data_IF_201275638460
#
_entry.id   IF_201275638460
#
_cell.length_a   1.000
_cell.length_b   1.000
_cell.length_c   1.000
_cell.angle_alpha   90.00
_cell.angle_beta   90.00
_cell.angle_gamma   90.00
#
_symmetry.space_group_name_H-M   'P 1'
#
loop_
_entity.id
_entity.type
_entity.pdbx_description
1 polymer ?
#
# COMPACT_ATOMS: atom_id res chain seq x y z
N UNK A 1 -14.25 -6.63 4.98
CA UNK A 1 -15.02 -8.07 5.12
C UNK A 1 -14.61 -9.26 5.36
N UNK A 2 -13.73 -9.89 4.56
CA UNK A 2 -13.21 -11.44 4.83
C UNK A 2 -12.66 -11.41 6.51
N UNK A 3 -11.42 -10.20 6.97
CA UNK A 3 -10.68 -10.40 8.00
C UNK A 3 -12.01 -9.81 8.93
N UNK A 4 -12.86 -9.08 8.67
CA UNK A 4 -13.58 -8.72 10.07
C UNK A 4 -14.51 -10.15 10.17
N UNK A 5 -15.20 -10.85 9.83
CA UNK A 5 -15.79 -12.08 10.11
C UNK A 5 -14.79 -12.81 10.93
N UNK A 6 -13.50 -13.26 10.40
CA UNK A 6 -12.86 -13.89 11.01
C UNK A 6 -12.39 -13.71 12.75
N UNK A 7 -11.99 -12.73 12.50
CA UNK A 7 -11.39 -11.48 13.73
C UNK A 7 -13.13 -11.67 14.85
N UNK A 8 -14.35 -11.14 14.25
CA UNK A 8 -15.07 -11.39 15.53
C UNK A 8 -15.00 -12.77 15.96
N UNK A 9 -15.37 -13.47 14.96
CA UNK A 9 -16.34 -15.10 15.58
C UNK A 9 -14.97 -15.40 16.50
N UNK A 10 -13.87 -15.27 16.60
CA UNK A 10 -12.89 -15.40 18.02
C UNK A 10 -13.03 -14.79 18.68
N UNK A 11 -13.76 -13.14 18.93
CA UNK A 11 -13.63 -12.15 19.74
C UNK A 11 -15.31 -12.25 20.46
N UNK A 12 -16.12 -12.97 20.14
CA UNK A 12 -17.21 -13.73 20.28
C UNK A 12 -16.94 -14.90 21.25
N UNK A 13 -16.37 -15.58 20.90
CA UNK A 13 -16.03 -16.72 21.60
C UNK A 13 -15.48 -16.72 22.72
N UNK A 14 -15.10 -15.07 23.11
CA UNK A 14 -13.98 -15.01 24.62
C UNK A 14 -15.14 -13.51 25.05
N UNK A 15 -16.01 -13.71 24.34
CA UNK A 15 -16.95 -12.30 25.13
C UNK A 15 -16.63 -11.07 24.88
N UNK A 16 -15.31 -10.42 23.99
CA UNK A 16 -14.53 -9.43 24.15
C UNK A 16 -15.37 -8.58 22.83
N UNK A 17 -16.60 -8.36 22.83
CA UNK A 17 -17.17 -7.44 22.00
C UNK A 17 -17.11 -6.20 21.67
N UNK A 18 -16.84 -5.53 22.88
CA UNK A 18 -16.46 -3.84 22.60
C UNK A 18 -15.08 -3.44 22.09
N UNK A 19 -14.22 -4.90 22.33
CA UNK A 19 -12.56 -5.11 21.83
C UNK A 19 -12.68 -5.08 19.88
N UNK A 20 -13.66 -5.68 19.11
CA UNK A 20 -13.80 -6.22 18.39
C UNK A 20 -13.41 -4.95 16.96
N UNK A 21 -14.33 -3.22 17.39
CA UNK A 21 -13.60 -1.94 16.37
C UNK A 21 -12.47 -2.14 16.70
N UNK A 22 -11.75 -2.11 18.35
CA UNK A 22 -10.15 -1.27 18.03
C UNK A 22 -9.05 -2.13 17.45
N UNK A 23 -9.33 -3.76 17.60
CA UNK A 23 -8.61 -4.69 17.05
C UNK A 23 -8.47 -4.01 15.33
N UNK A 24 -10.05 -4.48 14.79
CA UNK A 24 -9.97 -3.81 13.16
C UNK A 24 -9.00 -2.72 12.74
N UNK A 25 -9.39 -1.88 13.80
CA UNK A 25 -8.83 -0.52 13.22
C UNK A 25 -7.32 -0.41 13.53
N UNK A 26 -6.73 -1.00 14.39
CA UNK A 26 -5.63 -0.77 14.54
C UNK A 26 -4.88 -2.09 13.52
N UNK A 27 -5.32 -2.96 13.21
CA UNK A 27 -4.98 -4.04 12.21
C UNK A 27 -4.65 -3.44 10.82
N UNK A 28 -6.22 -2.75 10.47
CA UNK A 28 -6.16 -1.74 8.89
C UNK A 28 -5.17 -0.62 9.28
N UNK A 29 -5.04 0.05 10.30
CA UNK A 29 -4.10 1.35 9.63
C UNK A 29 -3.21 0.41 9.83
N UNK A 30 -2.36 -0.30 10.82
CA UNK A 30 -0.86 -0.22 10.81
C UNK A 30 0.12 -1.42 9.70
N UNK A 31 -0.91 -2.24 8.89
CA UNK A 31 -0.51 -3.34 8.50
C UNK A 31 -1.56 -3.65 7.06
N UNK A 32 -2.77 -3.91 7.18
CA UNK A 32 -3.83 -4.11 6.49
C UNK A 32 -3.54 -3.53 5.32
N UNK A 33 -4.09 -2.00 5.67
CA UNK A 33 -4.14 -0.68 4.46
C UNK A 33 -3.20 -0.66 4.03
N UNK A 34 -2.32 0.04 4.21
CA UNK A 34 -0.86 0.22 3.48
C UNK A 34 -0.49 -1.15 2.45
N UNK A 35 -0.37 -2.33 2.87
CA UNK A 35 -0.06 -3.29 2.26
C UNK A 35 -0.67 -3.73 1.02
N UNK A 36 -1.79 -3.68 1.16
CA UNK A 36 -2.71 -4.09 0.34
C UNK A 36 -3.27 -3.15 -0.86
N UNK A 37 -3.16 -1.73 -0.13
CA UNK A 37 -3.13 -0.99 -1.55
C UNK A 37 -1.82 -0.36 -2.61
N UNK A 38 -0.81 -0.55 -1.57
CA UNK A 38 0.68 -1.32 -2.58
C UNK A 38 0.52 -1.96 -3.20
N UNK A 39 0.35 -3.45 -2.87
CA UNK A 39 0.05 -4.69 -3.51
C UNK A 39 -0.56 -4.52 -5.32
N UNK A 40 -1.83 -3.77 -5.35
CA UNK A 40 -2.80 -3.78 -6.23
C UNK A 40 -2.17 -2.72 -6.78
N UNK A 41 -1.79 -1.32 -6.40
CA UNK A 41 -0.76 -0.82 -7.32
C UNK A 41 0.13 -0.76 -7.66
N UNK A 42 1.13 -1.84 -7.25
CA UNK A 42 2.35 -2.19 -8.43
C UNK A 42 1.76 -3.47 -9.74
N UNK A 43 0.30 -3.95 -9.33
CA UNK A 43 -0.30 -4.43 -10.52
C UNK A 43 -0.67 -3.82 -11.45
N UNK A 44 -1.02 -2.92 -11.27
CA UNK A 44 -1.40 -1.73 -12.08
C UNK A 44 -0.55 -0.61 -12.72
N UNK A 45 0.10 -0.29 -11.97
CA UNK A 45 0.63 0.69 -11.81
C UNK A 45 2.34 0.93 -12.35
N UNK A 46 2.55 -0.14 -11.41
CA UNK A 46 4.09 -0.51 -12.03
C UNK A 46 4.36 -1.00 -13.32
N UNK A 47 3.37 -1.72 -13.67
CA UNK A 47 3.11 -2.66 -14.98
C UNK A 47 2.89 -1.65 -16.19
N UNK A 48 2.09 -0.66 -15.98
CA UNK A 48 2.14 0.51 -16.93
C UNK A 48 3.20 0.97 -17.04
N UNK A 49 3.52 1.71 -15.70
CA UNK A 49 5.18 2.56 -16.05
C UNK A 49 6.16 1.41 -16.46
N UNK A 50 6.51 0.55 -16.71
CA UNK A 50 7.52 -0.34 -17.18
C UNK A 50 7.06 -0.48 -18.44
N UNK A 51 6.17 -1.27 -18.89
CA UNK A 51 5.53 -1.31 -20.23
C UNK A 51 5.60 0.22 -21.56
N UNK A 52 5.58 0.93 -20.39
CA UNK A 52 5.24 2.41 -21.54
C UNK A 52 6.87 2.90 -21.32
N UNK A 53 7.81 2.72 -20.74
CA UNK A 53 9.47 3.01 -20.72
C UNK A 53 10.08 1.98 -21.42
N UNK A 54 9.43 0.47 -21.23
CA UNK A 54 10.09 -0.49 -22.43
C UNK A 54 9.90 -0.71 -23.40
N UNK A 55 8.62 0.35 -23.86
CA UNK A 55 8.15 0.74 -25.50
C UNK A 55 9.27 1.75 -26.02
N UNK A 56 9.32 2.27 -25.31
CA UNK A 56 10.29 3.41 -25.46
C UNK A 56 11.38 3.27 -25.41
N UNK A 57 12.46 2.54 -24.61
CA UNK A 57 13.33 2.16 -24.82
C UNK A 57 13.90 1.18 -26.14
N UNK A 58 12.96 0.07 -26.01
CA UNK A 58 12.52 -0.77 -27.44
C UNK A 58 12.54 0.06 -29.02
N UNK A 59 11.97 1.26 -29.10
CA UNK A 59 11.68 1.77 -29.88
C UNK A 59 12.81 3.17 -30.15
N UNK A 60 14.32 3.09 -29.44
CA UNK A 60 15.02 3.85 -29.36
C UNK A 60 14.57 5.64 -29.21
N UNK A 61 13.25 5.29 -28.20
CA UNK A 61 12.88 6.96 -27.94
C UNK A 61 13.40 7.52 -26.57
N UNK A 62 14.09 6.53 -26.26
CA UNK A 62 14.70 7.05 -24.89
C UNK A 62 16.29 7.69 -25.30
N UNK A 63 16.89 6.99 -26.76
CA UNK A 63 18.19 7.51 -26.80
C UNK A 63 17.96 8.67 -27.93
N UNK A 64 17.19 9.10 -28.48
CA UNK A 64 16.22 10.49 -29.35
C UNK A 64 16.37 11.36 -28.04
N UNK A 65 16.23 11.39 -26.97
CA UNK A 65 16.00 12.62 -26.03
C UNK A 65 17.66 12.76 -25.41
N UNK A 66 18.48 11.68 -25.61
CA UNK A 66 19.54 12.09 -25.37
C UNK A 66 20.50 12.80 -26.25
N UNK A 67 20.14 12.37 -28.11
CA UNK A 67 20.82 13.37 -28.85
C UNK A 67 19.82 14.52 -28.80
N UNK A 68 18.97 14.55 -28.01
CA UNK A 68 18.16 15.99 -27.80
C UNK A 68 18.64 17.35 -26.73
N UNK A 69 19.80 16.29 -26.01
CA UNK A 69 20.35 16.64 -24.86
C UNK A 69 19.52 16.94 -23.75
N UNK A 70 18.13 15.97 -23.83
CA UNK A 70 17.34 16.02 -22.94
C UNK A 70 17.87 15.03 -22.11
N UNK A 71 17.85 15.29 -20.60
CA UNK A 71 17.88 13.84 -20.02
C UNK A 71 16.34 13.15 -19.25
N UNK A 72 16.58 11.64 -19.94
CA UNK A 72 15.64 10.89 -19.88
C UNK A 72 14.87 10.49 -18.51
N UNK A 73 15.84 10.31 -17.54
CA UNK A 73 15.54 10.10 -15.99
C UNK A 73 14.88 11.72 -15.74
N UNK A 74 14.98 12.91 -15.63
CA UNK A 74 14.46 13.97 -15.25
C UNK A 74 13.19 14.30 -15.98
N UNK A 75 12.68 14.07 -17.04
CA UNK A 75 11.97 14.14 -18.32
C UNK A 75 10.79 13.09 -17.95
N UNK A 76 11.11 11.67 -17.82
CA UNK A 76 10.27 10.79 -17.63
C UNK A 76 9.59 10.00 -16.62
N UNK A 77 11.23 10.13 -15.56
CA UNK A 77 11.01 9.59 -14.60
C UNK A 77 10.78 9.88 -13.21
N UNK A 78 11.44 11.19 -12.91
CA UNK A 78 11.37 12.22 -11.71
C UNK A 78 9.57 12.65 -11.56
N UNK A 79 9.07 12.98 -12.84
CA UNK A 79 7.56 13.28 -12.50
C UNK A 79 6.60 11.53 -12.21
N UNK A 80 6.97 10.72 -12.27
CA UNK A 80 6.28 9.11 -12.02
C UNK A 80 6.72 9.04 -10.94
N UNK A 81 7.94 8.75 -10.55
CA UNK A 81 8.19 9.05 -9.17
C UNK A 81 7.38 9.97 -7.99
N UNK A 82 7.38 11.00 -8.70
CA UNK A 82 6.32 11.98 -7.79
C UNK A 82 4.74 12.12 -7.89
N UNK A 83 4.11 11.56 -8.68
CA UNK A 83 2.97 11.55 -8.71
C UNK A 83 2.59 10.46 -7.82
N UNK A 84 3.56 9.01 -8.27
CA UNK A 84 3.44 7.92 -7.48
C UNK A 84 3.47 8.07 -5.49
N UNK A 85 4.30 9.01 -5.27
CA UNK A 85 4.47 8.93 -4.08
C UNK A 85 3.78 10.06 -3.64
N UNK A 86 3.16 10.79 -3.87
CA UNK A 86 1.93 11.74 -3.67
C UNK A 86 0.64 10.54 -3.53
N UNK A 87 0.33 10.02 -4.76
CA UNK A 87 -1.15 9.49 -4.69
C UNK A 87 -0.98 8.40 -4.03
N UNK A 88 -0.16 7.41 -3.42
CA UNK A 88 -0.06 6.32 -2.32
C UNK A 88 -0.58 6.57 -1.56
N UNK A 89 -0.47 7.78 -0.40
CA UNK A 89 -1.05 7.80 0.62
C UNK A 89 -2.45 8.19 0.75
N UNK A 90 -2.78 9.32 -0.48
CA UNK A 90 -4.20 9.56 -0.61
C UNK A 90 -5.27 7.81 -0.61
N UNK A 91 -4.70 6.74 -1.50
CA UNK A 91 -5.75 5.51 -1.64
C UNK A 91 -5.42 4.92 -0.60
N UNK A 92 -4.36 5.44 0.47
CA UNK A 92 -4.36 4.19 1.77
C UNK A 92 -5.35 5.17 2.66
N UNK A 93 -5.64 6.01 3.08
CA UNK A 93 -6.76 6.81 3.21
C UNK A 93 -7.97 6.64 3.24
N UNK A 94 -8.18 6.28 1.65
CA UNK A 94 -9.34 5.62 1.06
C UNK A 94 -9.92 4.27 1.39
N UNK A 95 -8.72 3.72 1.24
CA UNK A 95 -8.67 1.78 1.57
C UNK A 95 -8.81 1.84 3.42
N UNK A 96 -8.50 2.59 3.82
CA UNK A 96 -9.00 2.14 5.36
C UNK A 96 -10.04 2.95 5.55
N UNK A 97 -10.88 3.90 4.88
CA UNK A 97 -11.97 4.26 5.82
C UNK A 97 -13.08 3.73 4.77
N UNK A 98 -13.60 3.27 3.72
CA UNK A 98 -14.01 1.65 3.17
C UNK A 98 -13.62 0.31 4.17
N UNK A 99 -12.48 0.15 4.38
CA UNK A 99 -12.41 -0.85 5.41
C UNK A 99 -13.71 -0.92 6.84
N UNK A 100 -12.85 0.51 7.41
CA UNK A 100 -13.82 0.71 8.47
C UNK A 100 -15.32 0.30 7.94
N UNK A 101 -15.98 1.16 7.13
CA UNK A 101 -17.24 1.12 6.88
C UNK A 101 -17.76 -0.59 6.19
N UNK A 102 -17.21 -1.17 5.72
CA UNK A 102 -17.43 -2.34 5.38
C UNK A 102 -16.85 -3.08 6.79
N UNK A 103 -16.19 -3.40 7.57
CA UNK A 103 -16.53 -4.02 8.97
C UNK A 103 -17.43 -3.29 9.69
N UNK A 104 -17.85 -2.49 10.07
CA UNK A 104 -19.09 -1.92 10.36
C UNK A 104 -20.43 -2.61 10.10
N UNK A 105 -20.36 -2.45 8.75
CA UNK A 105 -21.54 -3.27 7.99
C UNK A 105 -21.74 -4.77 8.22
N UNK A 106 -20.28 -5.47 8.71
CA UNK A 106 -20.70 -7.17 8.79
C UNK A 106 -20.84 -7.20 10.02
N UNK A 107 -20.44 -6.71 10.73
CA UNK A 107 -20.41 -6.78 12.37
C UNK A 107 -22.09 -6.51 13.01
N UNK A 108 -22.85 -5.27 11.99
CA UNK A 108 -24.17 -5.15 12.49
C UNK A 108 -24.83 -6.00 11.45
N UNK A 109 -24.73 -6.65 10.35
CA UNK A 109 -25.62 -7.61 9.55
C UNK A 109 -25.93 -8.68 9.70
N UNK A 110 -24.29 -9.78 10.50
CA UNK A 110 -24.06 -10.81 10.93
C UNK A 110 -24.12 -10.96 12.42
N UNK A 111 -23.47 -10.43 13.01
CA UNK A 111 -23.53 -10.31 14.43
C UNK A 111 -24.12 -9.72 15.62
N UNK A 112 -24.93 -8.59 14.94
CA UNK A 112 -26.14 -7.97 15.49
C UNK A 112 -25.29 -7.14 16.28
N UNK A 113 -24.06 -6.39 15.65
CA UNK A 113 -23.11 -5.25 16.70
C UNK A 113 -23.80 -4.01 16.39
N UNK A 114 -24.22 -3.27 17.38
CA UNK A 114 -24.97 -1.74 16.80
C UNK A 114 -23.45 -0.89 16.07
N UNK A 115 -23.67 -0.08 15.25
CA UNK A 115 -22.57 0.30 14.55
C UNK A 115 -21.27 1.61 15.39
N UNK A 116 -22.70 2.15 16.68
CA UNK A 116 -22.60 2.74 17.53
C UNK A 116 -21.30 2.45 18.06
N UNK A 117 -21.70 1.13 18.72
CA UNK A 117 -20.15 0.63 20.06
C UNK A 117 -19.34 0.17 19.03
N UNK A 118 -19.22 0.29 17.75
CA UNK A 118 -18.05 -0.03 16.91
C UNK A 118 -17.04 0.69 16.43
N UNK A 119 -17.93 2.37 16.23
CA UNK A 119 -17.50 3.45 15.97
C UNK A 119 -16.89 3.79 17.42
N UNK A 120 -17.09 3.80 18.24
CA UNK A 120 -16.77 4.27 19.68
C UNK A 120 -15.52 2.85 20.20
N UNK A 121 -15.45 2.01 19.67
CA UNK A 121 -14.51 1.13 20.31
C UNK A 121 -13.13 1.41 19.12
N UNK A 122 -13.87 1.89 17.87
CA UNK A 122 -12.73 1.80 16.14
C UNK A 122 -12.01 3.38 17.19
N UNK A 123 -12.66 4.27 17.11
CA UNK A 123 -11.71 5.85 17.74
C UNK A 123 -11.74 5.69 18.26
N UNK A 124 -11.34 4.90 19.92
CA UNK A 124 -10.80 5.22 21.26
C UNK A 124 -9.40 4.71 20.95
N UNK A 125 -9.31 3.35 20.04
CA UNK A 125 -7.85 3.17 19.11
C UNK A 125 -7.05 3.26 18.49
N UNK A 126 -7.84 4.69 17.98
CA UNK A 126 -7.14 5.39 16.56
C UNK A 126 -6.22 6.83 17.21
N UNK A 127 -5.36 6.64 17.25
CA UNK A 127 -4.04 7.27 17.70
C UNK A 127 -3.50 7.90 16.14
N UNK A 128 -3.15 9.16 16.39
CA UNK A 128 -2.75 10.32 14.96
C UNK A 128 -1.77 9.96 14.63
N UNK A 129 -0.68 9.39 15.61
CA UNK A 129 0.21 8.94 15.43
C UNK A 129 0.65 7.72 14.37
N UNK A 130 -0.55 6.68 14.21
CA UNK A 130 -0.93 5.64 13.74
C UNK A 130 -0.85 5.58 12.44
N UNK A 131 -1.84 6.93 12.07
CA UNK A 131 -1.94 7.50 10.99
C UNK A 131 -0.90 8.20 10.13
N UNK A 132 0.15 8.90 10.87
CA UNK A 132 0.74 9.83 10.42
C UNK A 132 2.03 8.21 9.95
N UNK A 133 2.61 7.35 10.83
CA UNK A 133 2.66 5.79 10.68
C UNK A 133 2.66 6.24 9.50
N UNK A 134 1.76 5.21 8.97
CA UNK A 134 0.48 4.67 7.84
C UNK A 134 1.10 5.57 6.58
N UNK A 135 0.78 6.80 7.06
CA UNK A 135 1.33 7.79 5.64
C UNK A 135 2.70 7.40 5.33
N UNK A 136 3.42 7.44 6.41
CA UNK A 136 5.03 7.73 6.11
C UNK A 136 5.71 6.08 5.39
N UNK A 137 4.55 5.16 5.70
CA UNK A 137 4.73 3.43 5.21
C UNK A 137 4.49 3.65 3.37
N UNK A 138 3.39 4.55 3.26
CA UNK A 138 3.33 4.27 1.80
C UNK A 138 3.79 5.27 0.88
N UNK A 139 4.22 6.44 1.61
CA UNK A 139 5.19 7.24 0.50
C UNK A 139 6.47 6.52 0.61
N UNK A 140 7.30 6.12 0.95
CA UNK A 140 8.55 4.58 0.97
C UNK A 140 8.06 3.88 -0.26
N UNK A 141 6.56 3.28 -0.44
CA UNK A 141 6.57 1.91 -1.04
C UNK A 141 5.90 2.88 -2.21
N UNK A 142 5.57 4.24 -2.07
CA UNK A 142 5.16 4.45 -3.74
C UNK A 142 5.86 5.01 -4.57
N UNK A 143 7.65 5.69 -3.33
CA UNK A 143 8.87 5.68 -3.93
C UNK A 143 9.89 4.32 -4.64
N UNK A 144 9.60 3.16 -3.73
CA UNK A 144 10.10 2.04 -4.46
C UNK A 144 9.03 1.49 -5.46
N UNK A 145 8.07 1.37 -5.63
CA UNK A 145 7.35 1.13 -6.70
C UNK A 145 7.73 1.65 -8.29
N UNK A 146 7.86 2.86 -8.25
CA UNK A 146 8.43 4.10 -9.11
C UNK A 146 9.77 3.88 -9.54
N UNK A 147 10.60 3.84 -8.83
CA UNK A 147 11.65 3.95 -8.86
C UNK A 147 12.18 2.42 -9.09
N UNK A 148 11.52 1.09 -8.65
CA UNK A 148 11.54 -0.41 -9.50
C UNK A 148 11.01 -0.26 -10.87
N UNK A 149 10.18 -0.13 -11.15
CA UNK A 149 9.59 0.28 -12.35
C UNK A 149 10.30 0.80 -13.19
N UNK A 150 10.88 2.18 -12.57
CA UNK A 150 11.23 3.05 -13.96
C UNK A 150 13.03 1.80 -15.01
N UNK A 151 13.06 1.96 -13.54
CA UNK A 151 14.87 0.83 -14.04
C UNK A 151 14.37 0.27 -15.14
N UNK A 152 13.58 -1.36 -14.58
CA UNK A 152 13.03 -2.24 -15.24
C UNK A 152 12.39 -1.95 -16.86
N UNK A 153 11.91 -0.83 -16.87
CA UNK A 153 11.36 -0.02 -17.91
C UNK A 153 12.52 0.21 -18.89
N UNK A 154 13.68 0.95 -18.43
CA UNK A 154 14.48 1.45 -19.17
C UNK A 154 15.50 0.70 -19.41
N UNK A 155 15.96 -0.53 -18.84
CA UNK A 155 16.80 -1.58 -18.87
C UNK A 155 16.10 -2.65 -20.07
N UNK A 156 14.71 -2.72 -20.45
CA UNK A 156 14.39 -3.39 -21.60
C UNK A 156 14.65 -3.61 -22.83
N UNK A 157 15.13 -4.59 -23.12
CA UNK A 157 15.62 -4.85 -24.49
C UNK A 157 15.31 -5.90 -25.12
N UNK A 158 15.04 -6.33 -26.78
CA UNK A 158 14.37 -7.28 -26.69
C UNK A 158 13.47 -7.66 -28.12
N UNK A 159 12.78 -6.36 -28.10
CA UNK A 159 11.62 -5.86 -28.57
C UNK A 159 10.70 -6.39 -28.05
N UNK A 160 9.14 -6.88 -28.46
CA UNK A 160 7.88 -6.68 -27.90
C UNK A 160 7.95 -8.34 -26.90
N UNK A 161 8.53 -8.83 -27.05
CA UNK A 161 9.17 -9.99 -25.87
C UNK A 161 9.58 -9.55 -24.51
N UNK A 162 10.90 -9.00 -24.65
CA UNK A 162 11.16 -8.17 -23.70
C UNK A 162 10.66 -7.00 -22.84
N UNK A 163 9.45 -6.65 -23.58
CA UNK A 163 8.95 -5.75 -22.91
C UNK A 163 8.18 -6.36 -21.50
N UNK A 164 7.60 -7.57 -22.40
CA UNK A 164 6.66 -8.28 -21.62
C UNK A 164 7.58 -9.56 -20.28
N UNK A 165 8.85 -9.72 -20.30
CA UNK A 165 9.31 -10.00 -19.69
C UNK A 165 10.04 -8.78 -18.38
N UNK A 166 10.17 -8.07 -18.93
CA UNK A 166 10.51 -6.41 -17.99
C UNK A 166 9.16 -6.22 -17.63
N UNK A 167 8.27 -6.12 -17.47
CA UNK A 167 6.86 -6.12 -16.61
C UNK A 167 6.29 -7.15 -16.10
N UNK A 168 6.34 -8.50 -16.04
CA UNK A 168 6.54 -9.61 -15.10
C UNK A 168 8.09 -9.08 -14.09
N UNK A 169 9.11 -8.92 -14.34
CA UNK A 169 10.09 -9.17 -13.69
C UNK A 169 10.10 -7.77 -12.55
N UNK A 170 9.73 -6.67 -13.15
CA UNK A 170 9.23 -5.68 -12.50
C UNK A 170 8.43 -5.71 -11.18
N UNK A 171 6.85 -6.62 -11.71
CA UNK A 171 6.11 -6.65 -10.80
C UNK A 171 6.67 -7.58 -9.86
N UNK A 172 7.34 -8.33 -10.12
CA UNK A 172 7.52 -9.36 -8.64
C UNK A 172 9.11 -8.94 -7.92
N UNK A 173 9.69 -8.20 -8.80
CA UNK A 173 10.74 -7.09 -7.76
C UNK A 173 10.18 -6.17 -7.02
N UNK A 174 9.17 -5.21 -6.96
CA UNK A 174 8.18 -4.46 -6.16
C UNK A 174 7.60 -5.23 -5.30
N UNK A 175 6.89 -6.36 -5.70
CA UNK A 175 6.25 -6.75 -4.35
C UNK A 175 7.24 -7.54 -3.59
N UNK A 176 8.43 -8.14 -3.40
CA UNK A 176 9.62 -8.89 -2.90
C UNK A 176 10.28 -7.22 -2.00
N UNK A 177 10.38 -5.91 -2.47
CA UNK A 177 10.90 -4.95 -2.30
C UNK A 177 10.16 -4.38 -1.32
N UNK A 178 8.51 -4.38 -1.53
CA UNK A 178 7.49 -3.80 -0.34
C UNK A 178 7.28 -4.78 0.92
N UNK A 179 7.27 -6.09 0.70
CA UNK A 179 7.14 -7.04 2.02
C UNK A 179 8.23 -7.03 2.55
N UNK A 180 9.44 -6.74 1.94
CA UNK A 180 11.05 -6.55 3.07
C UNK A 180 11.00 -5.33 4.01
N UNK A 181 10.64 -3.95 2.80
CA UNK A 181 10.74 -2.60 3.29
C UNK A 181 9.01 -2.73 4.54
N UNK A 182 8.02 -3.53 4.36
CA UNK A 182 6.80 -3.33 5.34
C UNK A 182 7.46 -4.33 6.40
N UNK A 183 8.26 -5.09 6.49
CA UNK A 183 8.89 -5.75 7.93
C UNK A 183 9.57 -5.13 8.20
N UNK A 184 10.75 -4.26 7.73
CA UNK A 184 11.53 -3.54 8.18
C UNK A 184 11.13 -2.13 9.16
N UNK A 185 9.71 -1.59 8.13
CA UNK A 185 9.23 -0.36 8.65
C UNK A 185 8.67 -0.39 9.90
N UNK A 186 7.77 -2.02 9.84
CA UNK A 186 6.86 -2.47 11.18
C UNK A 186 7.96 -2.90 12.34
N UNK A 187 9.14 -3.21 12.36
CA UNK A 187 9.55 -3.33 13.03
C UNK A 187 10.64 -2.02 13.84
N UNK A 188 10.71 -1.14 12.96
CA UNK A 188 11.45 -0.13 13.56
C UNK A 188 9.91 1.10 14.24
N UNK A 189 9.12 1.08 13.46
CA UNK A 189 7.96 1.67 14.28
C UNK A 189 7.01 1.33 15.30
N UNK A 190 6.80 -0.17 15.47
CA UNK A 190 6.10 -0.30 15.95
C UNK A 190 7.31 -1.60 17.00
N UNK A 191 8.20 -1.51 17.19
CA UNK A 191 9.03 -2.20 18.27
C UNK A 191 9.21 -1.83 19.53
N UNK A 192 8.72 -0.63 19.85
CA UNK A 192 8.61 0.32 21.22
C UNK A 192 7.24 -0.26 21.75
N UNK A 193 7.57 -1.28 22.61
CA UNK A 193 6.13 -1.66 23.19
C UNK A 193 5.82 -0.03 24.73
N UNK A 194 5.27 0.74 23.84
CA UNK A 194 4.55 1.78 24.24
C UNK A 194 3.12 1.07 24.30
N UNK A 195 2.55 0.09 24.89
CA UNK A 195 1.31 -0.31 24.92
C UNK A 195 0.24 0.71 25.01
N UNK A 196 -0.49 0.97 24.10
CA UNK A 196 -1.67 1.94 24.54
C UNK A 196 -2.57 1.09 25.35
N UNK A 197 -2.28 0.15 26.14
CA UNK A 197 -3.15 -1.12 27.11
C UNK A 197 -2.28 -0.09 28.61
N UNK A 198 -1.50 0.73 28.77
CA UNK A 198 -1.37 1.35 29.15
C UNK A 198 -2.24 2.34 30.55
N UNK A 199 -2.99 3.32 29.59
CA UNK A 199 -3.82 4.23 30.31
C UNK A 199 -5.50 3.74 30.03
N UNK A 200 -5.42 2.34 30.30
CA UNK A 200 -6.84 1.89 30.96
C UNK A 200 -6.40 1.41 32.52
#
# INVERSE_FOLDING_TARGET
MVFTLQIVKEFLYINAISLVGSILTIAFIRELSPVLTSVIIVGRIASYFTAELATMSVTEQLDALYLLETSPISYLVIPRVFSSVLMLPFLNIFSFMTSLFSSSFICFTIYNIHPEVFFISAFSSLYITDIIKSLFKTLIFGCLISVISCIWGINAYGGAKGVGQSTTSSVVSCLLAIFISDFILSYIMFSKVESSIKTL
#
